data_IF_626940152887
#
_entry.id   IF_626940152887
#
_cell.length_a   1.000
_cell.length_b   1.000
_cell.length_c   1.000
_cell.angle_alpha   90.00
_cell.angle_beta   90.00
_cell.angle_gamma   90.00
#
_symmetry.space_group_name_H-M   'P 1'
#
loop_
_entity.id
_entity.type
_entity.pdbx_description
1 polymer ?
#
# COMPACT_ATOMS: atom_id res chain seq x y z
N UNK A 1 20.79 -45.98 -18.78
CA UNK A 1 19.34 -46.80 -18.52
C UNK A 1 19.04 -46.67 -17.37
N UNK A 2 17.91 -46.34 -16.85
CA UNK A 2 17.18 -45.92 -15.26
C UNK A 2 17.43 -44.61 -14.66
N UNK A 3 16.43 -44.33 -15.29
CA UNK A 3 15.44 -43.17 -14.23
C UNK A 3 15.38 -43.68 -12.31
N UNK A 4 16.10 -43.11 -11.38
CA UNK A 4 14.61 -42.92 -9.95
C UNK A 4 14.88 -41.69 -9.58
N UNK A 5 13.53 -40.90 -9.70
CA UNK A 5 13.13 -39.90 -8.99
C UNK A 5 12.92 -40.03 -7.63
N UNK A 6 12.98 -39.02 -6.97
CA UNK A 6 12.78 -38.97 -5.27
C UNK A 6 12.25 -37.89 -4.92
N UNK A 7 11.36 -37.99 -4.83
CA UNK A 7 10.30 -36.83 -4.58
C UNK A 7 10.28 -35.83 -3.61
N UNK A 8 10.03 -34.84 -3.40
CA UNK A 8 9.95 -34.20 -2.02
C UNK A 8 8.72 -34.22 -1.69
N UNK A 9 8.69 -35.16 0.06
CA UNK A 9 7.50 -35.18 0.72
C UNK A 9 7.79 -34.07 1.76
N UNK A 10 7.10 -32.97 1.85
CA UNK A 10 7.16 -31.92 2.71
C UNK A 10 6.34 -32.53 4.15
N UNK A 11 7.01 -32.43 4.80
CA UNK A 11 6.58 -33.00 6.57
C UNK A 11 5.47 -31.97 7.05
N UNK A 12 4.08 -32.78 7.10
CA UNK A 12 3.48 -31.65 7.99
C UNK A 12 3.68 -31.75 9.29
N UNK A 13 3.92 -31.08 9.96
CA UNK A 13 4.27 -30.76 11.57
C UNK A 13 3.13 -30.43 12.22
N UNK A 14 2.19 -31.24 12.59
CA UNK A 14 0.92 -30.62 12.82
C UNK A 14 1.15 -31.52 14.93
N UNK A 15 1.80 -30.75 15.15
CA UNK A 15 1.76 -30.73 16.92
C UNK A 15 1.20 -29.82 17.49
N UNK A 16 0.64 -29.67 18.28
CA UNK A 16 0.52 -28.76 19.28
C UNK A 16 -1.30 -28.86 19.38
N UNK A 17 -0.86 -29.55 21.38
CA UNK A 17 -1.62 -29.95 22.13
C UNK A 17 -2.85 -28.84 21.78
N UNK A 18 -4.30 -29.26 22.19
CA UNK A 18 -5.29 -28.28 22.40
C UNK A 18 -5.25 -28.24 24.16
N UNK A 19 -5.25 -27.41 24.02
CA UNK A 19 -5.31 -26.05 25.60
C UNK A 19 -7.17 -25.55 25.10
N UNK A 20 -7.74 -25.90 26.29
CA UNK A 20 -9.79 -25.74 26.04
C UNK A 20 -9.68 -24.30 26.73
N UNK A 21 -9.02 -23.24 26.08
CA UNK A 21 -9.89 -22.13 26.29
C UNK A 21 -10.10 -21.36 25.02
N UNK A 22 -11.39 -21.76 24.62
CA UNK A 22 -11.79 -20.78 23.28
C UNK A 22 -11.31 -19.33 22.41
N UNK A 23 -10.53 -18.54 23.07
CA UNK A 23 -9.96 -17.74 22.61
C UNK A 23 -9.04 -17.50 21.53
N UNK A 24 -10.24 -17.79 20.47
CA UNK A 24 -9.60 -17.39 19.12
C UNK A 24 -8.60 -16.66 19.08
N UNK A 25 -7.20 -16.69 18.55
CA UNK A 25 -6.40 -15.81 18.53
C UNK A 25 -6.26 -14.54 17.70
N UNK A 26 -7.16 -13.86 18.01
CA UNK A 26 -7.30 -12.77 16.89
C UNK A 26 -5.83 -12.26 16.59
N UNK A 27 -5.92 -12.75 14.50
CA UNK A 27 -5.27 -11.91 14.49
C UNK A 27 -5.15 -10.59 13.76
N UNK A 28 -4.58 -9.83 13.91
CA UNK A 28 -4.83 -8.45 13.24
C UNK A 28 -5.47 -8.16 11.53
N UNK A 29 -5.44 -9.83 10.85
CA UNK A 29 -6.18 -9.97 9.39
C UNK A 29 -7.53 -9.47 10.22
N UNK A 30 -8.29 -10.15 11.29
CA UNK A 30 -9.56 -10.50 11.79
C UNK A 30 -9.90 -8.85 12.66
N UNK A 31 -9.03 -8.05 12.65
CA UNK A 31 -9.46 -6.54 13.07
C UNK A 31 -10.03 -5.82 12.23
N UNK A 32 -10.80 -4.71 13.09
CA UNK A 32 -11.15 -3.80 11.95
C UNK A 32 -10.54 -2.73 11.28
N UNK A 33 -10.46 -2.08 10.87
CA UNK A 33 -8.97 -0.66 10.31
C UNK A 33 -8.68 0.40 11.25
N UNK A 34 -9.83 0.80 11.89
CA UNK A 34 -9.45 1.78 12.92
C UNK A 34 -8.56 0.86 13.99
N UNK A 35 -8.65 -0.50 14.31
CA UNK A 35 -7.73 -1.36 15.32
C UNK A 35 -6.20 -1.92 14.54
N UNK A 36 -6.06 -1.42 13.33
CA UNK A 36 -5.13 -1.67 12.81
C UNK A 36 -4.39 -0.75 12.74
N UNK A 37 -4.82 0.43 12.38
CA UNK A 37 -4.16 1.87 12.63
C UNK A 37 -4.04 1.93 14.53
N UNK A 38 -4.36 1.85 14.84
CA UNK A 38 -3.92 1.47 16.58
C UNK A 38 -3.20 0.71 16.87
N UNK A 39 -2.80 -0.55 16.54
CA UNK A 39 -2.02 -1.35 16.61
C UNK A 39 -0.50 -1.20 15.98
N UNK A 40 -0.43 0.03 14.70
CA UNK A 40 0.51 0.18 14.53
C UNK A 40 0.86 1.63 14.54
N UNK A 41 -0.35 1.98 15.61
CA UNK A 41 0.78 3.53 16.35
C UNK A 41 0.65 2.88 17.64
N UNK A 42 0.73 1.99 18.14
CA UNK A 42 1.05 1.35 19.65
C UNK A 42 1.77 0.53 19.47
N UNK A 43 1.89 -0.86 19.09
CA UNK A 43 2.60 -2.27 18.57
C UNK A 43 3.69 -2.20 18.60
N UNK A 44 4.65 -2.50 19.77
CA UNK A 44 6.00 -2.61 19.47
C UNK A 44 6.73 -4.07 18.62
N UNK A 45 5.56 -4.52 18.40
CA UNK A 45 5.41 -6.19 17.89
C UNK A 45 5.77 -6.12 16.40
N UNK A 46 6.65 -6.43 15.62
CA UNK A 46 7.05 -6.31 14.30
C UNK A 46 5.89 -7.14 13.37
N UNK A 47 5.51 -8.46 14.08
CA UNK A 47 4.66 -9.46 13.24
C UNK A 47 3.15 -8.49 13.10
N UNK A 48 2.70 -7.89 14.66
CA UNK A 48 1.17 -7.13 14.44
C UNK A 48 1.61 -6.10 13.43
N UNK A 49 2.40 -5.46 14.20
CA UNK A 49 2.07 -4.23 13.11
C UNK A 49 2.51 -4.93 11.73
N UNK A 50 3.23 -5.69 11.06
CA UNK A 50 3.22 -5.98 9.60
C UNK A 50 1.58 -6.60 8.92
N UNK A 51 0.98 -7.23 10.16
CA UNK A 51 -0.39 -7.84 9.43
C UNK A 51 -1.02 -6.76 9.53
N UNK A 52 -1.33 -5.93 10.35
CA UNK A 52 -2.29 -4.48 10.66
C UNK A 52 -1.93 -3.72 9.28
N UNK A 53 -0.58 -3.56 8.76
CA UNK A 53 -0.54 -3.12 7.46
C UNK A 53 -0.73 -3.47 6.53
N UNK A 54 -0.79 -5.25 6.26
CA UNK A 54 -1.08 -6.28 5.06
C UNK A 54 -2.88 -5.93 5.34
N UNK A 55 -3.30 -5.86 6.80
CA UNK A 55 -4.90 -5.70 6.79
C UNK A 55 -5.39 -4.25 5.74
N UNK A 56 -4.90 -2.90 6.09
CA UNK A 56 -4.71 -1.70 5.37
C UNK A 56 -4.99 -1.96 3.72
N UNK A 57 -3.38 -2.25 3.18
CA UNK A 57 -3.22 -2.04 1.95
C UNK A 57 -4.16 -2.72 1.08
N UNK A 58 -4.82 -3.97 2.09
CA UNK A 58 -5.52 -5.02 1.25
C UNK A 58 -6.90 -4.54 1.25
N UNK A 59 -7.05 -3.68 2.50
CA UNK A 59 -8.63 -2.94 2.06
C UNK A 59 -9.21 -2.27 1.84
N UNK A 60 -8.95 -2.38 0.08
CA UNK A 60 -9.49 -1.36 -0.83
C UNK A 60 -10.01 -0.18 0.05
N UNK A 61 -10.89 0.50 -0.50
CA UNK A 61 -12.01 1.35 -0.49
C UNK A 61 -12.48 1.70 1.44
N UNK A 62 -12.66 0.88 1.48
CA UNK A 62 -13.07 0.39 2.83
C UNK A 62 -11.86 1.28 4.04
N UNK A 63 -10.84 0.49 3.66
CA UNK A 63 -9.59 1.20 4.29
C UNK A 63 -8.91 2.19 3.91
N UNK A 64 -9.08 3.16 2.84
CA UNK A 64 -9.00 4.54 2.23
C UNK A 64 -9.78 5.15 3.29
N UNK A 65 -11.05 4.78 3.08
CA UNK A 65 -12.00 5.61 4.06
C UNK A 65 -11.63 5.85 5.86
N UNK A 66 -11.09 4.60 6.16
CA UNK A 66 -10.81 5.15 7.37
C UNK A 66 -9.36 5.70 7.69
N UNK A 67 -8.41 5.39 6.93
CA UNK A 67 -7.22 5.66 6.68
C UNK A 67 -7.19 7.54 6.52
N UNK A 68 -8.13 7.85 5.77
CA UNK A 68 -8.41 9.39 5.90
C UNK A 68 -8.86 9.57 6.80
N UNK A 69 -9.44 9.49 7.83
CA UNK A 69 -9.97 9.75 9.24
C UNK A 69 -8.54 10.05 9.91
N UNK A 70 -7.29 9.75 9.57
CA UNK A 70 -6.34 9.73 10.48
C UNK A 70 -4.65 10.57 9.90
N UNK A 71 -5.46 11.18 8.89
CA UNK A 71 -4.30 11.93 7.79
C UNK A 71 -3.34 12.92 8.70
N UNK A 72 -4.68 13.83 9.44
CA UNK A 72 -4.10 14.86 11.08
C UNK A 72 -3.30 14.26 12.05
N UNK A 73 -3.41 12.85 12.21
CA UNK A 73 -2.93 12.02 13.59
C UNK A 73 -1.16 12.28 13.57
N UNK A 74 -0.69 13.36 14.51
CA UNK A 74 0.53 13.42 14.56
C UNK A 74 0.64 12.64 15.53
N UNK A 75 0.80 11.54 16.16
CA UNK A 75 1.08 10.19 16.80
C UNK A 75 2.35 9.72 15.99
N UNK A 76 3.25 9.44 16.36
CA UNK A 76 4.67 8.99 16.09
C UNK A 76 4.61 7.50 16.15
N UNK A 77 4.91 6.59 15.27
CA UNK A 77 5.06 5.16 15.22
C UNK A 77 5.96 4.76 15.35
N UNK A 78 5.93 4.06 16.63
CA UNK A 78 6.88 3.25 17.69
C UNK A 78 8.13 3.13 16.82
N UNK A 79 9.65 3.58 16.87
CA UNK A 79 10.65 3.03 16.50
C UNK A 79 10.70 1.23 16.28
N UNK A 80 11.47 1.15 15.17
CA UNK A 80 11.56 -0.45 14.20
C UNK A 80 10.12 -0.78 13.01
N UNK A 81 9.32 0.13 12.68
CA UNK A 81 8.46 -0.75 12.05
C UNK A 81 9.17 0.38 10.43
N UNK A 82 9.57 -0.31 9.68
CA UNK A 82 9.98 -0.04 8.29
C UNK A 82 9.17 0.51 7.26
N UNK A 83 9.10 1.83 7.57
CA UNK A 83 7.45 2.50 6.50
C UNK A 83 8.72 2.94 5.11
N UNK A 84 8.35 3.35 4.07
CA UNK A 84 8.33 3.84 2.65
C UNK A 84 9.83 5.04 3.20
N UNK A 85 9.92 5.19 4.59
CA UNK A 85 11.09 6.13 4.36
C UNK A 85 12.07 5.23 4.62
N UNK A 86 13.66 5.81 4.17
CA UNK A 86 14.53 5.41 3.84
C UNK A 86 15.80 6.18 5.10
N UNK A 87 15.09 7.03 5.28
CA UNK A 87 16.27 8.21 6.10
C UNK A 87 14.87 8.52 7.68
N UNK A 88 15.43 7.69 8.40
CA UNK A 88 15.13 7.60 9.82
C UNK A 88 14.49 8.76 10.62
N UNK A 89 13.25 9.55 10.11
CA UNK A 89 12.53 10.31 10.82
C UNK A 89 11.30 9.75 11.63
N UNK A 90 11.04 10.52 12.95
CA UNK A 90 9.89 10.47 13.36
C UNK A 90 8.66 10.04 12.48
N UNK A 91 8.01 9.01 11.76
CA UNK A 91 7.02 9.29 11.03
C UNK A 91 5.55 9.03 11.71
N UNK A 92 4.51 10.46 11.53
CA UNK A 92 3.47 10.14 12.11
C UNK A 92 2.27 8.94 11.32
N UNK A 93 1.51 8.78 12.66
CA UNK A 93 0.29 7.65 11.45
C UNK A 93 -0.02 8.47 10.36
N UNK A 94 -0.45 10.16 10.79
CA UNK A 94 -1.39 11.14 8.80
C UNK A 94 -0.14 10.58 8.05
N UNK A 95 1.30 10.70 8.05
CA UNK A 95 1.95 10.61 6.75
C UNK A 95 1.62 8.97 6.67
N UNK A 96 2.03 7.96 7.78
CA UNK A 96 1.79 6.78 7.59
C UNK A 96 0.56 6.34 6.48
N UNK A 97 -0.68 7.25 6.95
CA UNK A 97 -1.95 6.93 6.08
C UNK A 97 -2.18 7.75 4.60
N UNK A 98 -1.19 9.09 4.52
CA UNK A 98 -1.03 8.89 3.41
C UNK A 98 -0.95 8.16 2.46
N UNK A 99 0.58 7.62 2.51
CA UNK A 99 1.39 6.73 2.01
C UNK A 99 0.83 5.65 1.78
N UNK A 100 -0.13 5.01 2.69
CA UNK A 100 -1.22 3.49 2.17
C UNK A 100 -2.21 4.16 1.56
N UNK A 101 -2.61 5.13 1.37
CA UNK A 101 -3.10 5.91 0.37
C UNK A 101 -3.03 5.68 -0.95
N UNK A 102 -1.65 6.15 -0.71
CA UNK A 102 -1.07 6.44 -2.07
C UNK A 102 -0.82 4.96 -2.36
N UNK A 103 -0.18 4.11 -2.11
CA UNK A 103 0.35 2.60 -2.52
C UNK A 103 -0.84 2.02 -2.96
N UNK A 104 -2.31 2.16 -2.07
CA UNK A 104 -3.62 1.57 -2.84
C UNK A 104 -4.16 2.16 -4.54
N UNK A 105 -3.76 3.75 -4.64
CA UNK A 105 -4.21 4.47 -5.44
C UNK A 105 -3.17 4.68 -6.70
N UNK A 106 -2.10 5.07 -6.00
CA UNK A 106 -1.21 5.10 -7.30
C UNK A 106 -0.51 3.90 -7.66
N UNK A 107 -0.77 2.83 -6.81
CA UNK A 107 0.06 1.72 -7.43
C UNK A 107 1.98 1.91 -7.04
N UNK A 108 2.30 2.26 -6.53
CA UNK A 108 3.21 2.39 -5.91
C UNK A 108 4.72 1.76 -6.14
N UNK A 109 4.85 0.40 -6.88
CA UNK A 109 6.03 -0.34 -7.42
C UNK A 109 6.54 0.36 -8.43
N UNK A 110 6.89 1.81 -8.42
CA UNK A 110 7.76 2.71 -8.83
C UNK A 110 9.27 2.42 -7.98
N UNK A 111 10.28 2.14 -8.97
CA UNK A 111 11.63 2.98 -8.57
C UNK A 111 11.92 4.15 -8.10
N UNK A 112 12.04 4.15 -6.65
CA UNK A 112 12.05 5.55 -5.93
C UNK A 112 12.57 6.62 -6.82
N UNK A 113 13.52 6.24 -7.99
CA UNK A 113 13.56 7.32 -8.64
C UNK A 113 12.55 8.04 -9.51
N UNK A 114 11.65 7.04 -9.78
CA UNK A 114 10.36 7.65 -10.35
C UNK A 114 8.79 7.87 -9.45
N UNK A 115 9.17 8.02 -8.05
CA UNK A 115 8.50 8.80 -7.11
C UNK A 115 8.10 10.33 -7.21
N UNK A 116 8.44 10.77 -7.81
CA UNK A 116 8.58 12.14 -8.40
C UNK A 116 7.16 12.90 -8.76
N UNK A 117 6.49 12.13 -9.20
CA UNK A 117 5.21 11.79 -10.09
C UNK A 117 3.86 11.56 -9.31
N UNK A 118 4.06 12.24 -7.56
CA UNK A 118 2.69 12.21 -7.19
C UNK A 118 1.37 12.52 -7.72
N UNK A 119 0.20 12.30 -7.11
CA UNK A 119 -0.98 12.32 -7.43
C UNK A 119 -1.78 13.11 -6.13
N UNK A 120 -1.39 12.37 -5.33
CA UNK A 120 -1.92 12.68 -4.24
C UNK A 120 -0.82 13.08 -3.08
N UNK A 121 -1.32 13.91 -2.55
CA UNK A 121 -0.13 14.88 -1.62
C UNK A 121 -0.87 15.07 -0.18
N UNK A 122 -0.55 15.70 1.49
CA UNK A 122 -1.04 15.89 2.44
C UNK A 122 -2.13 17.04 2.21
N UNK A 123 -1.89 17.72 1.09
CA UNK A 123 -2.96 19.11 0.80
C UNK A 123 -4.05 19.01 0.21
N UNK A 124 -4.09 17.54 -0.85
CA UNK A 124 -5.09 17.15 -1.95
C UNK A 124 -6.09 16.49 -1.51
N UNK A 125 -5.47 15.31 -0.59
CA UNK A 125 -5.99 13.86 -0.94
C UNK A 125 -7.33 13.80 -0.29
N UNK A 126 -7.78 14.60 0.19
CA UNK A 126 -9.26 15.26 0.66
C UNK A 126 -9.87 15.27 -0.05
N UNK A 127 -9.85 16.97 -1.04
CA UNK A 127 -10.54 17.34 -1.72
C UNK A 127 -10.33 15.98 -2.95
N UNK A 128 -9.17 15.68 -3.49
CA UNK A 128 -9.29 14.19 -4.87
C UNK A 128 -10.40 13.52 -4.30
N UNK A 129 -10.17 12.84 -3.49
CA UNK A 129 -11.34 11.54 -2.57
C UNK A 129 -12.95 12.42 -2.72
N UNK A 130 -12.94 13.35 -2.00
CA UNK A 130 -14.27 14.01 -2.46
C UNK A 130 -14.98 14.30 -3.85
N UNK A 131 -14.21 14.88 -4.70
CA UNK A 131 -14.52 15.21 -6.00
C UNK A 131 -14.74 13.73 -6.51
N UNK A 132 -14.32 12.85 -6.30
CA UNK A 132 -14.08 11.36 -6.90
C UNK A 132 -15.22 10.36 -6.13
N UNK A 133 -16.04 11.21 -5.41
CA UNK A 133 -17.08 10.20 -4.64
C UNK A 133 -17.85 8.89 -5.44
N UNK A 134 -18.04 7.96 -4.69
CA UNK A 134 -18.54 6.76 -5.63
C UNK A 134 -17.89 6.32 -6.87
N UNK A 135 -16.58 6.74 -7.14
CA UNK A 135 -15.57 5.89 -8.11
C UNK A 135 -14.96 4.66 -6.89
N UNK A 136 -15.02 3.66 -7.75
CA UNK A 136 -14.89 2.07 -7.61
C UNK A 136 -12.97 2.43 -7.64
N UNK A 137 -12.32 1.65 -6.41
CA UNK A 137 -10.41 1.69 -6.60
C UNK A 137 -10.09 1.78 -8.09
N UNK A 138 -10.49 0.79 -8.83
CA UNK A 138 -9.75 0.84 -10.38
C UNK A 138 -9.94 2.55 -10.78
N UNK A 139 -10.99 2.85 -10.80
CA UNK A 139 -11.32 3.94 -11.53
C UNK A 139 -10.22 4.93 -11.31
N UNK A 140 -10.22 5.10 -9.85
CA UNK A 140 -9.56 6.09 -9.06
C UNK A 140 -7.59 5.73 -9.58
N UNK A 141 -7.39 4.28 -9.32
CA UNK A 141 -6.25 3.94 -10.27
C UNK A 141 -5.73 4.18 -11.44
N UNK A 142 -7.26 4.11 -12.38
CA UNK A 142 -6.73 4.60 -13.69
C UNK A 142 -6.30 6.04 -13.63
N UNK A 143 -7.06 6.76 -13.22
CA UNK A 143 -7.26 7.95 -13.25
C UNK A 143 -5.79 8.95 -12.58
N UNK A 144 -5.78 8.36 -11.21
CA UNK A 144 -3.60 8.47 -10.63
C UNK A 144 -2.92 8.15 -12.09
N UNK A 145 -2.81 7.39 -12.74
CA UNK A 145 -1.94 6.56 -13.51
C UNK A 145 -1.85 7.42 -14.62
N UNK A 146 -3.31 8.17 -15.03
CA UNK A 146 -3.43 9.09 -16.43
C UNK A 146 -2.57 10.29 -15.35
N UNK A 147 -3.18 10.92 -14.79
CA UNK A 147 -2.52 12.13 -14.54
C UNK A 147 -1.16 11.95 -14.45
N UNK A 148 -0.93 10.63 -13.74
CA UNK A 148 1.04 10.94 -13.34
C UNK A 148 1.40 10.92 -14.70
N UNK A 149 0.96 10.07 -16.01
CA UNK A 149 1.81 10.12 -17.40
C UNK A 149 1.97 11.76 -17.96
N UNK A 150 0.75 12.32 -17.78
CA UNK A 150 0.35 13.95 -18.27
C UNK A 150 1.34 14.52 -17.31
N UNK A 151 2.01 14.17 -16.22
CA UNK A 151 3.28 15.44 -15.45
C UNK A 151 4.56 14.64 -15.90
N UNK A 152 4.70 13.59 -16.08
CA UNK A 152 5.71 12.99 -16.52
C UNK A 152 6.21 13.84 -17.65
N UNK A 153 4.85 13.52 -18.80
CA UNK A 153 5.00 13.82 -20.15
C UNK A 153 5.21 15.30 -20.22
N UNK A 154 4.81 16.26 -19.48
CA UNK A 154 5.23 17.65 -19.25
C UNK A 154 6.52 18.12 -18.74
N UNK A 155 7.11 17.04 -17.61
CA UNK A 155 8.44 17.23 -17.43
C UNK A 155 9.13 16.82 -18.09
N UNK A 156 9.21 15.80 -19.32
CA UNK A 156 9.77 15.16 -20.15
C UNK A 156 9.92 16.42 -21.18
N UNK A 157 8.36 17.09 -22.02
CA UNK A 157 8.93 18.12 -23.09
C UNK A 157 9.91 18.59 -22.42
N UNK A 158 9.68 19.33 -20.81
CA UNK A 158 10.40 20.97 -20.68
C UNK A 158 11.93 20.40 -20.21
N UNK A 159 12.73 19.12 -19.74
CA UNK A 159 13.74 19.09 -19.27
C UNK A 159 14.19 18.22 -20.02
N UNK A 160 13.52 17.13 -20.53
CA UNK A 160 14.44 16.26 -21.86
C UNK A 160 15.04 15.02 -20.42
N UNK A 161 14.57 14.88 -19.23
CA UNK A 161 14.76 14.44 -18.22
C UNK A 161 14.31 12.75 -18.70
N UNK A 162 15.62 11.77 -18.69
CA UNK A 162 15.37 10.39 -18.69
C UNK A 162 14.67 9.49 -17.86
N UNK A 163 14.56 10.06 -16.07
CA UNK A 163 13.81 9.77 -15.16
C UNK A 163 12.42 9.57 -16.01
N UNK A 164 12.13 11.00 -16.05
CA UNK A 164 10.37 11.48 -16.61
C UNK A 164 10.16 10.27 -18.36
N UNK A 165 11.11 10.47 -18.53
CA UNK A 165 10.65 9.22 -20.25
C UNK A 165 10.60 7.86 -19.51
N UNK A 166 11.54 7.11 -18.05
CA UNK A 166 10.66 6.28 -17.65
C UNK A 166 9.71 6.18 -16.95
N UNK A 167 9.54 7.11 -16.87
CA UNK A 167 7.79 7.11 -15.40
C UNK A 167 6.94 6.83 -16.81
N UNK A 168 6.90 7.87 -17.89
CA UNK A 168 6.06 7.35 -18.87
C UNK A 168 5.59 6.25 -19.51
N UNK A 169 7.03 5.65 -19.62
CA UNK A 169 6.84 4.17 -19.82
C UNK A 169 5.82 2.85 -19.12
N UNK A 170 6.32 3.27 -17.78
CA UNK A 170 5.92 2.26 -16.90
C UNK A 170 4.49 2.97 -16.49
N UNK A 171 4.15 4.40 -16.51
CA UNK A 171 2.29 4.79 -16.18
C UNK A 171 1.65 3.80 -17.53
N UNK A 172 2.49 4.08 -18.92
CA UNK A 172 1.44 3.50 -19.98
C UNK A 172 1.62 1.70 -19.71
N UNK A 173 2.30 1.52 -19.41
CA UNK A 173 1.80 -0.08 -19.12
C UNK A 173 1.34 -0.08 -18.08
N UNK A 174 1.01 0.34 -16.68
CA UNK A 174 0.35 0.33 -15.92
C UNK A 174 -1.28 0.60 -16.40
N UNK A 175 -1.30 1.54 -17.21
CA UNK A 175 -2.55 1.91 -17.32
C UNK A 175 -3.29 1.02 -18.63
N UNK A 176 -2.43 0.48 -19.38
CA UNK A 176 -2.76 -1.16 -20.73
C UNK A 176 -3.06 -2.07 -19.41
N UNK A 177 -2.65 -2.69 -18.08
CA UNK A 177 -2.86 -3.50 -17.63
C UNK A 177 -4.28 -3.05 -16.89
N UNK A 178 -4.80 -1.92 -16.10
CA UNK A 178 -5.24 -1.58 -15.98
C UNK A 178 -6.91 -1.21 -16.78
N UNK A 179 -6.50 -1.05 -17.79
CA UNK A 179 -7.67 -1.11 -18.75
C UNK A 179 -7.96 -2.28 -19.49
N UNK A 180 -7.19 -3.08 -19.69
CA UNK A 180 -7.61 -4.39 -20.21
C UNK A 180 -7.88 -5.44 -19.08
N UNK A 181 -7.84 -5.82 -17.83
CA UNK A 181 -8.82 -6.62 -17.08
C UNK A 181 -10.35 -6.48 -17.54
N UNK A 182 -10.90 -6.24 -18.41
CA UNK A 182 -12.20 -6.13 -18.77
C UNK A 182 -12.97 -6.68 -18.55
N UNK A 183 -12.09 -8.26 -19.05
CA UNK A 183 -12.58 -9.63 -19.18
C UNK A 183 -13.16 -10.19 -18.38
#
# INVERSE_FOLDING_TARGET
MKVQLAAFLTLMVAAGCSDSTGQRVITPADVDFDTAVEIIATSHDFDYVNSAQARLAYGGLPAIAELRLHLSDERLIPTGYSTRSINSGDITIGEHALWTIQDMIETTRLPKSLRNYPVLTRENVDSWLDDRSGASLRQLQIEAARTAFIDAQNDFRSSGSSDARAAMELFREQLHELESDRE
#
